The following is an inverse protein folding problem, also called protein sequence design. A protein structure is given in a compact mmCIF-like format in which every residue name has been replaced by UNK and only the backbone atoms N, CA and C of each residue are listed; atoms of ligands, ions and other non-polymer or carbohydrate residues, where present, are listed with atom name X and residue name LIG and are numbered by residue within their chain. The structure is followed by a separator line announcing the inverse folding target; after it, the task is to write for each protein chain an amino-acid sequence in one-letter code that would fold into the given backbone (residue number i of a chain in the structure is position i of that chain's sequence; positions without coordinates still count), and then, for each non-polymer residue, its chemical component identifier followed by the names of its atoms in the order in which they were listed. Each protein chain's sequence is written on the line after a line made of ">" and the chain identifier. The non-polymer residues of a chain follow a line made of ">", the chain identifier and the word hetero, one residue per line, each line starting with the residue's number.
data_IF_920238760348
#
_entry.id   IF_920238760348
#
_cell.length_a   1.000
_cell.length_b   1.000
_cell.length_c   1.000
_cell.angle_alpha   90.00
_cell.angle_beta   90.00
_cell.angle_gamma   90.00
#
_symmetry.space_group_name_H-M   'P 1'
#
loop_
_entity.id
_entity.type
_entity.pdbx_description
1 polymer ?
#
# COMPACT_ATOMS: atom_id res chain seq x y z
N UNK A 1 -20.42 -19.28 -31.18
CA UNK A 1 -19.16 -19.46 -30.19
C UNK A 1 -19.31 -18.35 -29.20
N UNK A 2 -19.85 -18.56 -27.82
CA UNK A 2 -19.97 -17.55 -26.77
C UNK A 2 -18.40 -16.71 -26.73
N UNK A 3 -18.65 -15.52 -26.10
CA UNK A 3 -17.56 -14.76 -26.74
C UNK A 3 -17.12 -14.47 -24.92
N UNK A 4 -17.72 -14.99 -24.10
CA UNK A 4 -17.35 -15.18 -22.27
C UNK A 4 -16.19 -15.56 -22.19
N UNK A 5 -16.30 -16.91 -22.90
CA UNK A 5 -15.35 -17.77 -22.77
C UNK A 5 -13.47 -17.27 -23.20
N UNK A 6 -13.53 -16.67 -23.77
CA UNK A 6 -12.16 -15.81 -24.18
C UNK A 6 -11.65 -14.57 -23.30
N UNK A 7 -12.07 -13.82 -22.90
CA UNK A 7 -12.16 -12.85 -21.72
C UNK A 7 -11.82 -13.35 -20.82
N UNK A 8 -12.55 -15.14 -19.92
CA UNK A 8 -12.05 -15.63 -18.70
C UNK A 8 -10.73 -16.15 -19.18
N UNK A 9 -10.25 -17.09 -20.16
CA UNK A 9 -8.96 -17.34 -20.33
C UNK A 9 -7.57 -16.05 -20.03
N UNK A 10 -7.79 -15.16 -20.75
CA UNK A 10 -6.91 -13.98 -20.67
C UNK A 10 -6.59 -13.53 -19.75
N UNK A 11 -7.67 -13.02 -18.64
CA UNK A 11 -7.11 -12.40 -17.03
C UNK A 11 -6.44 -13.29 -16.30
N UNK A 12 -7.10 -14.82 -17.11
CA UNK A 12 -6.01 -15.79 -15.69
C UNK A 12 -4.73 -15.98 -16.23
N UNK A 13 -4.79 -15.78 -17.66
CA UNK A 13 -3.07 -16.01 -17.78
C UNK A 13 -2.41 -14.52 -17.82
N UNK A 14 -3.12 -13.45 -17.75
CA UNK A 14 -2.31 -12.22 -17.26
C UNK A 14 -2.10 -12.15 -16.18
N UNK A 15 -3.19 -12.76 -15.16
CA UNK A 15 -2.62 -12.56 -13.90
C UNK A 15 -1.81 -13.37 -12.91
N UNK A 16 -1.38 -14.84 -13.58
CA UNK A 16 -0.44 -15.42 -13.51
C UNK A 16 1.06 -15.40 -14.24
N UNK A 17 0.81 -14.28 -15.20
CA UNK A 17 2.08 -13.90 -15.60
C UNK A 17 2.56 -12.97 -14.74
N UNK A 18 1.36 -11.58 -14.36
CA UNK A 18 2.05 -10.42 -13.26
C UNK A 18 2.77 -11.15 -12.11
N UNK A 19 1.68 -12.15 -11.67
CA UNK A 19 2.78 -12.64 -9.94
C UNK A 19 3.70 -13.92 -10.05
N UNK A 20 4.11 -13.87 -11.61
CA UNK A 20 5.30 -13.97 -11.58
C UNK A 20 6.85 -13.86 -11.85
N UNK A 21 6.63 -12.06 -12.33
CA UNK A 21 7.06 -11.13 -12.20
C UNK A 21 7.90 -10.54 -11.08
N UNK A 22 8.90 -10.19 -11.28
CA UNK A 22 9.64 -9.59 -10.01
C UNK A 22 9.21 -7.93 -9.74
N UNK A 23 9.65 -7.90 -8.62
CA UNK A 23 8.38 -6.09 -8.48
C UNK A 23 9.80 -5.12 -9.47
N UNK A 24 10.75 -5.56 -9.93
CA UNK A 24 11.98 -4.15 -10.97
C UNK A 24 10.84 -4.46 -12.33
N UNK A 25 10.64 -6.18 -12.99
CA UNK A 25 10.04 -6.21 -14.23
C UNK A 25 8.85 -5.64 -13.95
N UNK A 26 7.86 -5.62 -12.55
CA UNK A 26 6.13 -5.21 -12.66
C UNK A 26 6.25 -3.46 -13.05
N UNK A 27 7.71 -2.98 -12.78
CA UNK A 27 7.53 -1.56 -12.66
C UNK A 27 8.04 -1.26 -13.76
N UNK A 28 8.56 -1.65 -14.90
CA UNK A 28 9.03 -1.41 -16.76
C UNK A 28 7.36 -0.98 -17.28
N UNK A 29 6.38 -1.96 -16.65
CA UNK A 29 4.89 -1.83 -17.33
C UNK A 29 4.30 -1.18 -16.29
N UNK A 30 4.58 -0.35 -15.56
CA UNK A 30 3.63 0.43 -14.82
C UNK A 30 3.37 1.60 -15.63
N UNK A 31 2.24 2.39 -16.20
CA UNK A 31 1.70 3.40 -16.79
C UNK A 31 1.74 4.77 -16.02
N UNK A 32 1.94 4.59 -14.81
CA UNK A 32 2.10 5.85 -13.90
C UNK A 32 3.21 5.76 -12.84
N UNK A 33 3.65 6.97 -12.58
CA UNK A 33 4.26 6.51 -11.15
C UNK A 33 3.72 5.90 -9.91
N UNK A 34 4.45 5.33 -8.71
CA UNK A 34 4.01 4.80 -8.01
C UNK A 34 4.85 5.31 -6.86
N UNK A 35 4.30 4.75 -5.66
CA UNK A 35 4.41 4.82 -3.82
C UNK A 35 5.13 3.81 -3.72
N UNK A 36 6.30 3.61 -3.32
CA UNK A 36 6.58 2.45 -2.62
C UNK A 36 6.48 2.10 -1.23
N UNK A 37 6.22 1.36 -0.68
CA UNK A 37 5.93 0.88 0.84
C UNK A 37 6.92 1.67 1.87
N UNK A 38 8.07 1.75 1.36
CA UNK A 38 9.03 2.60 1.72
C UNK A 38 9.14 3.77 1.82
N UNK A 39 8.34 4.41 1.26
CA UNK A 39 8.27 6.27 1.38
C UNK A 39 6.95 6.37 2.34
N UNK A 40 5.99 5.42 2.30
CA UNK A 40 5.15 5.51 3.13
C UNK A 40 5.27 5.80 5.07
N UNK A 41 5.60 7.15 5.73
CA UNK A 41 5.88 6.74 6.86
C UNK A 41 5.00 5.93 8.04
N UNK A 42 5.47 5.19 8.97
CA UNK A 42 4.63 4.59 9.62
C UNK A 42 4.04 5.38 10.60
N UNK A 43 2.89 5.19 11.67
CA UNK A 43 2.32 6.16 12.35
C UNK A 43 3.59 6.52 13.75
N UNK A 44 4.32 5.46 13.86
CA UNK A 44 5.14 6.06 14.90
C UNK A 44 6.30 7.04 14.61
N UNK A 45 6.14 6.92 13.17
CA UNK A 45 7.75 7.91 12.58
C UNK A 45 7.23 9.54 12.49
N UNK A 46 5.72 9.19 12.22
CA UNK A 46 4.72 10.52 12.05
C UNK A 46 4.93 10.96 13.31
N UNK A 47 4.25 9.90 14.14
CA UNK A 47 3.94 11.41 15.88
C UNK A 47 5.50 11.28 16.40
N UNK A 48 6.60 10.55 16.01
CA UNK A 48 7.78 11.19 16.22
C UNK A 48 8.08 13.14 15.70
N UNK A 49 7.62 12.85 14.53
CA UNK A 49 8.03 14.02 13.89
C UNK A 49 7.16 15.02 14.29
N UNK A 50 5.89 14.89 14.58
CA UNK A 50 4.46 15.42 15.51
C UNK A 50 4.73 16.04 16.96
N UNK A 51 5.62 15.27 17.81
CA UNK A 51 5.82 15.59 19.15
C UNK A 51 7.40 16.73 18.93
N UNK A 52 7.78 17.10 17.95
CA UNK A 52 8.77 18.13 17.89
C UNK A 52 8.06 19.41 18.17
N UNK A 53 6.78 19.50 17.52
CA UNK A 53 5.97 20.76 17.85
C UNK A 53 5.22 20.73 18.88
N UNK A 54 4.47 19.91 19.35
CA UNK A 54 3.41 19.90 20.25
C UNK A 54 4.00 19.76 21.76
N UNK A 55 4.04 20.60 22.95
CA UNK A 55 4.31 20.04 24.40
C UNK A 55 2.93 19.33 25.05
N UNK A 56 2.29 19.21 24.11
CA UNK A 56 0.91 18.08 25.29
C UNK A 56 1.79 16.61 25.19
N UNK A 57 1.39 16.29 26.23
CA UNK A 57 2.14 14.67 26.93
C UNK A 57 1.29 13.90 26.66
N UNK A 58 1.45 12.79 25.91
CA UNK A 58 0.65 10.95 26.31
C UNK A 58 1.36 10.61 26.25
N UNK A 59 2.58 10.62 27.34
CA UNK A 59 3.36 9.19 27.44
C UNK A 59 2.80 8.00 28.18
N UNK A 60 1.59 8.05 28.12
CA UNK A 60 0.86 6.49 29.12
C UNK A 60 0.27 6.11 27.96
N UNK A 61 -0.19 6.50 27.16
CA UNK A 61 -0.88 5.74 25.66
C UNK A 61 0.40 5.11 24.63
N UNK A 62 1.61 5.73 24.75
CA UNK A 62 2.19 5.61 23.77
C UNK A 62 3.35 3.96 24.24
N UNK A 63 3.49 3.95 26.00
CA UNK A 63 4.21 3.05 26.34
C UNK A 63 3.69 1.41 25.80
N UNK A 64 2.07 1.55 25.81
CA UNK A 64 1.61 0.06 25.23
C UNK A 64 1.29 -0.81 24.07
N UNK A 65 1.84 0.30 23.17
CA UNK A 65 1.56 -0.51 21.87
C UNK A 65 2.67 0.12 20.92
N UNK A 66 3.95 -0.09 21.43
CA UNK A 66 4.93 0.57 20.67
C UNK A 66 4.61 -0.29 19.21
N UNK A 67 4.52 -1.96 19.70
CA UNK A 67 4.19 -2.76 18.44
C UNK A 67 3.01 -2.70 17.23
N UNK A 68 2.33 -1.82 17.49
CA UNK A 68 1.28 -1.62 16.83
C UNK A 68 1.58 -0.28 15.79
N UNK A 69 1.40 0.18 16.31
CA UNK A 69 2.35 1.51 15.94
C UNK A 69 3.53 1.88 14.45
N UNK A 70 4.34 0.70 14.87
CA UNK A 70 4.90 0.54 13.58
C UNK A 70 4.79 -0.21 12.67
N UNK A 71 3.31 -0.68 12.61
CA UNK A 71 2.65 -1.56 11.25
C UNK A 71 1.58 -1.11 11.02
N UNK A 72 0.98 0.02 11.50
CA UNK A 72 0.09 0.70 10.50
C UNK A 72 0.79 2.28 10.15
N UNK A 73 0.28 3.04 9.14
CA UNK A 73 0.14 4.55 8.71
C UNK A 73 -1.00 4.89 8.38
N UNK A 74 -1.09 6.07 8.57
CA UNK A 74 -2.12 7.08 7.79
C UNK A 74 -1.45 7.99 6.44
N UNK A 75 -1.90 7.55 5.22
CA UNK A 75 -1.54 8.01 4.34
C UNK A 75 -2.47 8.75 3.83
N UNK A 76 -2.91 10.04 3.17
CA UNK A 76 -3.24 11.09 2.40
C UNK A 76 -3.09 11.03 0.64
N UNK A 77 -3.47 10.44 0.09
CA UNK A 77 -3.46 10.44 -1.64
C UNK A 77 -3.96 9.44 -2.23
N UNK A 78 -3.81 8.97 -3.34
CA UNK A 78 -4.08 8.26 -4.26
C UNK A 78 -3.78 7.20 -4.13
N UNK A 79 -5.13 6.19 -3.72
CA UNK A 79 -4.73 4.78 -3.32
C UNK A 79 -4.17 3.91 -4.60
N UNK A 80 -4.46 4.53 -5.65
CA UNK A 80 -4.09 3.23 -6.82
C UNK A 80 -2.29 3.50 -7.21
N UNK A 81 -1.59 4.16 -6.53
CA UNK A 81 -0.27 4.78 -6.90
C UNK A 81 0.77 4.08 -5.79
N UNK A 82 0.14 3.32 -4.72
CA UNK A 82 0.62 2.44 -3.79
C UNK A 82 0.92 1.16 -4.28
N UNK A 83 2.12 0.85 -4.36
CA UNK A 83 3.25 0.12 -4.88
C UNK A 83 2.78 -1.03 -3.47
N UNK A 84 1.72 -1.91 -3.37
CA UNK A 84 1.71 -2.63 -1.61
C UNK A 84 0.98 -3.73 -2.13
N UNK A 85 0.97 -4.88 -2.07
CA UNK A 85 0.33 -6.06 -2.35
C UNK A 85 -0.60 -6.12 -2.63
N UNK A 86 -2.28 -5.76 -1.74
CA UNK A 86 -3.24 -5.19 -1.69
C UNK A 86 -3.87 -4.29 -1.60
N UNK A 87 -4.85 -3.76 -2.19
CA UNK A 87 -5.35 -2.26 -2.01
C UNK A 87 -6.79 -3.36 -2.15
N UNK A 88 -7.89 -2.23 -0.98
CA UNK A 88 -8.88 -2.52 -0.98
C UNK A 88 -10.41 -1.30 -2.41
N UNK A 89 -11.47 -2.08 -2.58
CA UNK A 89 -11.77 -1.30 -3.65
C UNK A 89 -12.96 -1.02 -2.51
N UNK A 90 -13.70 -0.05 -2.34
CA UNK A 90 -15.16 0.42 -2.13
C UNK A 90 -16.31 -0.20 -3.00
N UNK A 91 -15.57 -1.51 -3.62
CA UNK A 91 -17.06 -1.50 -4.63
C UNK A 91 -18.58 -1.95 -4.13
N UNK A 92 -19.05 -1.91 -5.11
CA UNK A 92 -20.65 -2.53 -4.96
C UNK A 92 -21.39 -3.83 -5.82
#
# INVERSE_FOLDING_TARGET
>A
MYAGNKRKKLWKEEKERLLKMTLEDRRKEYLREHVPLKDIPTWMEEMKSKNQSDDENPKEALQVKKSLSEKVSLYRGDITLLEVDAIVNAGK
#
